data_IF_676288090621
#
_entry.id   IF_676288090621
#
_cell.length_a   1.000
_cell.length_b   1.000
_cell.length_c   1.000
_cell.angle_alpha   90.00
_cell.angle_beta   90.00
_cell.angle_gamma   90.00
#
_symmetry.space_group_name_H-M   'P 1'
#
loop_
_entity.id
_entity.type
_entity.pdbx_description
1 polymer ?
#
# COMPACT_ATOMS: atom_id res chain seq x y z
N UNK A 1 23.94 -8.61 -19.48
CA UNK A 1 22.35 -8.51 -20.10
C UNK A 1 21.48 -7.38 -18.65
N UNK A 2 20.50 -6.29 -19.05
CA UNK A 2 20.18 -5.36 -18.36
C UNK A 2 19.17 -6.08 -17.82
N UNK A 3 18.67 -5.92 -16.75
CA UNK A 3 17.76 -5.87 -15.57
C UNK A 3 16.79 -4.87 -16.35
N UNK A 4 15.29 -5.63 -16.33
CA UNK A 4 14.52 -5.08 -16.93
C UNK A 4 13.71 -3.44 -15.81
N UNK A 5 13.95 -2.71 -16.49
CA UNK A 5 13.58 -1.41 -15.30
C UNK A 5 12.29 -1.40 -15.22
N UNK A 6 11.74 -0.94 -14.09
CA UNK A 6 10.39 -0.46 -13.76
C UNK A 6 10.42 1.12 -14.64
N UNK A 7 9.49 1.06 -15.22
CA UNK A 7 8.56 1.98 -16.05
C UNK A 7 8.03 3.32 -15.17
N UNK A 8 7.62 2.55 -13.65
CA UNK A 8 6.84 3.71 -12.55
C UNK A 8 7.40 3.49 -11.75
N UNK A 9 6.75 4.18 -10.73
CA UNK A 9 7.60 4.70 -9.18
C UNK A 9 6.69 4.05 -8.58
N UNK A 10 6.91 3.37 -7.42
CA UNK A 10 6.50 2.50 -6.41
C UNK A 10 6.03 3.73 -5.35
N UNK A 11 5.18 3.61 -4.53
CA UNK A 11 5.12 4.26 -3.18
C UNK A 11 6.26 3.33 -2.28
N UNK A 12 7.10 4.55 -1.56
CA UNK A 12 7.99 4.15 -0.78
C UNK A 12 7.51 3.32 0.31
N UNK A 13 8.47 2.46 0.97
CA UNK A 13 8.17 1.81 2.26
C UNK A 13 8.62 3.16 3.38
N UNK A 14 7.03 3.74 4.00
CA UNK A 14 7.65 4.57 5.05
C UNK A 14 6.42 5.42 4.73
N UNK A 15 6.48 5.44 3.65
CA UNK A 15 5.14 6.76 3.19
C UNK A 15 4.18 6.57 3.92
N UNK A 16 2.97 7.68 4.98
CA UNK A 16 1.90 7.64 5.32
C UNK A 16 0.71 7.22 4.09
N UNK A 17 0.20 6.70 4.21
CA UNK A 17 -1.35 6.19 3.46
C UNK A 17 -2.65 6.07 4.23
N UNK A 18 -3.31 6.30 3.53
CA UNK A 18 -5.33 6.61 3.87
C UNK A 18 -5.99 5.83 2.77
N UNK A 19 -6.61 5.00 3.08
CA UNK A 19 -8.02 4.18 2.34
C UNK A 19 -9.51 4.40 2.78
N UNK A 20 -9.89 4.18 1.61
CA UNK A 20 -11.83 4.17 2.44
C UNK A 20 -11.80 2.52 2.52
N UNK A 21 -11.99 2.60 3.53
CA UNK A 21 -12.67 1.21 4.39
C UNK A 21 -13.87 1.45 4.47
N UNK A 22 -15.01 1.13 3.74
CA UNK A 22 -16.35 1.06 4.30
C UNK A 22 -16.58 2.11 4.39
N UNK A 23 -17.63 3.03 5.62
CA UNK A 23 -18.03 4.45 6.09
C UNK A 23 -16.90 5.07 6.89
N UNK A 24 -15.40 4.27 7.00
CA UNK A 24 -14.47 5.09 7.76
C UNK A 24 -13.15 5.36 6.72
N UNK A 25 -12.29 5.89 7.40
CA UNK A 25 -10.77 6.04 6.56
C UNK A 25 -10.22 5.30 7.20
N UNK A 26 -9.14 3.74 6.64
CA UNK A 26 -7.78 3.62 7.31
C UNK A 26 -6.50 4.70 7.24
N UNK A 27 -5.52 4.10 7.89
CA UNK A 27 -4.65 5.29 7.85
C UNK A 27 -3.57 3.92 8.22
N UNK A 28 -2.29 4.01 7.82
CA UNK A 28 -1.46 3.02 8.06
C UNK A 28 0.08 3.47 7.15
N UNK A 29 0.96 2.78 6.83
CA UNK A 29 2.39 3.26 6.75
C UNK A 29 2.71 2.13 5.59
N UNK A 30 3.26 2.41 4.62
CA UNK A 30 3.70 1.23 3.44
C UNK A 30 4.92 0.76 4.26
N UNK A 31 4.71 -0.66 4.28
CA UNK A 31 6.60 -1.80 4.48
C UNK A 31 6.77 -2.25 3.65
N UNK A 32 6.22 -2.46 2.61
CA UNK A 32 6.92 -3.16 1.20
C UNK A 32 5.75 -3.16 0.23
N UNK A 33 6.17 -4.16 -1.03
CA UNK A 33 5.29 -4.34 -2.06
C UNK A 33 5.36 -5.66 -2.15
N UNK A 34 3.69 -6.38 -1.58
CA UNK A 34 3.03 -7.53 -1.79
C UNK A 34 3.30 -8.54 -3.22
N UNK A 35 3.13 -7.53 -4.10
CA UNK A 35 2.80 -7.93 -5.60
C UNK A 35 3.20 -7.14 -6.68
N UNK A 36 3.97 -7.16 -7.35
CA UNK A 36 4.61 -6.17 -8.08
C UNK A 36 3.10 -5.87 -9.61
N UNK A 37 2.67 -4.73 -9.64
CA UNK A 37 1.98 -4.81 -11.00
C UNK A 37 2.15 -4.19 -12.29
N UNK A 38 1.76 -4.01 -13.07
CA UNK A 38 2.34 -3.29 -14.36
C UNK A 38 2.84 -1.62 -14.01
N UNK A 39 1.55 -1.48 -12.98
CA UNK A 39 1.93 0.21 -12.85
C UNK A 39 1.37 0.45 -11.72
N UNK A 40 1.84 1.95 -10.61
CA UNK A 40 1.79 1.89 -9.54
C UNK A 40 -0.04 1.78 -9.21
N UNK A 41 -0.54 1.80 -9.68
CA UNK A 41 -2.37 1.47 -9.29
C UNK A 41 -2.43 0.34 -9.06
N UNK A 42 -1.91 -0.22 -9.90
CA UNK A 42 -2.17 -1.92 -9.88
C UNK A 42 -1.37 -3.24 -9.55
N UNK A 43 -0.27 -2.28 -8.69
CA UNK A 43 0.74 -3.11 -7.47
C UNK A 43 0.03 -2.73 -5.90
N UNK A 44 0.36 -4.10 -5.45
CA UNK A 44 -0.24 -4.32 -4.25
C UNK A 44 0.91 -3.71 -3.18
N UNK A 45 0.47 -3.36 -2.07
CA UNK A 45 1.43 -2.94 -1.25
C UNK A 45 0.80 -3.42 0.45
N UNK A 46 2.02 -3.50 0.67
CA UNK A 46 1.77 -3.93 2.11
C UNK A 46 1.81 -3.21 3.03
N UNK A 47 1.06 -2.60 3.81
CA UNK A 47 0.71 -1.64 4.95
C UNK A 47 0.39 -2.08 6.59
N UNK A 48 1.16 -1.44 6.84
CA UNK A 48 1.21 -1.44 8.45
C UNK A 48 -0.24 -0.55 9.07
N UNK A 49 -1.30 -1.20 9.73
CA UNK A 49 -2.47 -0.26 10.10
C UNK A 49 -2.14 0.97 11.43
N UNK A 50 -2.14 2.04 11.18
CA UNK A 50 -1.47 2.98 12.65
C UNK A 50 -2.36 2.75 13.54
N UNK A 51 -3.90 2.77 13.42
CA UNK A 51 -4.90 2.30 14.63
C UNK A 51 -6.04 0.72 14.12
N UNK A 52 -5.77 -0.41 14.85
CA UNK A 52 -6.60 -1.02 14.37
C UNK A 52 -7.48 -1.74 16.00
N UNK A 53 -8.25 -2.05 15.55
CA UNK A 53 -9.05 -3.22 16.73
C UNK A 53 -8.36 -4.58 16.64
N UNK A 54 -9.18 -4.61 18.40
CA UNK A 54 -8.20 -5.83 18.53
C UNK A 54 -9.48 -7.42 17.49
N UNK A 55 -8.40 -8.09 17.21
CA UNK A 55 -8.66 -8.55 16.34
C UNK A 55 -8.56 -8.60 14.78
N UNK A 56 -8.01 -7.82 14.11
CA UNK A 56 -7.66 -6.90 13.55
C UNK A 56 -6.28 -7.38 12.85
N UNK A 57 -6.61 -7.97 11.53
CA UNK A 57 -4.72 -7.71 11.41
C UNK A 57 -3.63 -6.40 10.89
N UNK A 58 -2.38 -6.89 11.70
CA UNK A 58 -1.86 -5.30 11.49
C UNK A 58 -1.21 -5.20 10.44
N UNK A 59 -1.14 -6.19 9.96
CA UNK A 59 -1.00 -5.59 7.95
C UNK A 59 -1.78 -6.00 7.05
N UNK A 60 -1.95 -4.90 6.61
CA UNK A 60 -3.33 -5.25 5.20
C UNK A 60 -2.50 -4.95 3.90
N UNK A 61 -3.18 -5.39 2.62
CA UNK A 61 -2.77 -5.24 1.10
C UNK A 61 -3.43 -4.43 0.92
N UNK A 62 -3.03 -3.18 0.33
CA UNK A 62 -3.96 -2.80 -0.89
C UNK A 62 -3.01 -2.25 -2.01
N UNK A 63 -4.25 -2.17 -3.20
CA UNK A 63 -3.47 -1.60 -4.28
C UNK A 63 -3.22 -0.47 -4.27
N UNK A 64 -2.23 0.46 -4.94
CA UNK A 64 -1.93 1.55 -5.60
C UNK A 64 -3.05 2.54 -5.61
N UNK A 65 -4.25 2.26 -6.23
CA UNK A 65 -5.35 2.91 -6.54
C UNK A 65 -6.26 3.01 -5.13
N UNK A 66 -5.98 1.56 -4.54
CA UNK A 66 -6.61 2.12 -3.35
C UNK A 66 -6.07 2.65 -2.53
N UNK A 67 -5.06 3.39 -2.14
CA UNK A 67 -4.22 4.41 -1.15
C UNK A 67 -3.92 5.54 -2.15
N UNK A 68 -4.32 6.53 -0.72
CA UNK A 68 -3.64 7.94 -0.96
C UNK A 68 -2.59 8.54 0.17
N UNK A 69 -1.71 9.40 -0.04
CA UNK A 69 -0.35 9.51 0.28
C UNK A 69 -1.21 10.26 1.29
N UNK A 70 -0.79 10.54 2.58
CA UNK A 70 -1.02 11.35 3.61
C UNK A 70 -0.08 12.69 3.93
#
# INVERSE_FOLDING_TARGET
MATKKQTFKTIRVGTKVSWHYRSAIGHGTVTGVSEMGTNADNTMYSVRQTDHHPGEPAIVHHSGKALTRA
#
